data_IF_154989584261
#
_entry.id   IF_154989584261
#
_cell.length_a   1.000
_cell.length_b   1.000
_cell.length_c   1.000
_cell.angle_alpha   90.00
_cell.angle_beta   90.00
_cell.angle_gamma   90.00
#
_symmetry.space_group_name_H-M   'P 1'
#
loop_
_entity.id
_entity.type
_entity.pdbx_description
1 polymer ?
#
# COMPACT_ATOMS: atom_id res chain seq x y z
N UNK A 1 6.17 -6.55 16.06
CA UNK A 1 6.44 -6.21 14.66
C UNK A 1 6.08 -5.37 13.80
N UNK A 2 6.49 -4.28 13.12
CA UNK A 2 5.75 -3.85 12.63
C UNK A 2 6.06 -3.45 10.82
N UNK A 3 4.63 -3.45 10.15
CA UNK A 3 4.84 -3.79 8.29
C UNK A 3 3.86 -2.38 8.07
N UNK A 4 5.24 -2.23 6.82
CA UNK A 4 4.74 -0.83 6.11
C UNK A 4 4.12 -1.81 4.14
N UNK A 5 2.52 -1.67 4.19
CA UNK A 5 2.09 -1.82 3.15
C UNK A 5 1.80 -1.25 1.89
N UNK A 6 2.48 -1.86 0.93
CA UNK A 6 2.37 -0.73 -0.37
C UNK A 6 0.89 -1.41 -0.77
N UNK A 7 0.14 -0.23 -1.48
CA UNK A 7 -1.16 -0.27 -1.89
C UNK A 7 -1.41 -0.89 -3.55
N UNK A 8 -1.11 -0.65 -4.17
CA UNK A 8 -0.97 -0.83 -5.62
C UNK A 8 0.05 -1.81 -6.11
N UNK A 9 -1.09 -3.02 -6.64
CA UNK A 9 -0.09 -4.51 -6.70
C UNK A 9 -0.02 -5.06 -5.50
N UNK A 10 -0.10 -4.92 -4.10
CA UNK A 10 0.01 -6.01 -3.31
C UNK A 10 -1.59 -5.96 -2.83
N UNK A 11 -2.36 -4.92 -2.30
CA UNK A 11 -3.40 -5.14 -1.84
C UNK A 11 -4.68 -4.86 -2.74
N UNK A 12 -4.34 -3.62 -3.97
CA UNK A 12 -5.15 -3.37 -4.69
C UNK A 12 -4.68 -3.90 -6.48
N UNK A 13 -5.57 -4.18 -6.65
CA UNK A 13 -4.79 -4.91 -8.50
C UNK A 13 -5.59 -3.40 -9.16
N UNK A 14 -4.78 -2.06 -9.06
CA UNK A 14 -4.65 -1.34 -10.34
C UNK A 14 -3.97 -1.88 -11.70
N UNK A 15 -3.64 -2.44 -11.83
CA UNK A 15 -2.63 -2.83 -13.29
C UNK A 15 -3.59 -3.50 -14.00
N UNK A 16 -4.14 -4.36 -13.60
CA UNK A 16 -4.71 -5.07 -14.52
C UNK A 16 -6.16 -4.30 -15.17
N UNK A 17 -6.91 -3.64 -14.24
CA UNK A 17 -8.01 -2.38 -14.71
C UNK A 17 -7.66 -1.13 -14.85
N UNK A 18 -5.90 -0.85 -15.10
CA UNK A 18 -5.41 0.36 -15.72
C UNK A 18 -6.01 0.36 -17.24
N UNK A 19 -6.32 1.13 -18.04
CA UNK A 19 -7.01 1.80 -19.33
C UNK A 19 -6.34 3.36 -19.77
N UNK A 20 -6.14 3.96 -18.44
CA UNK A 20 -5.61 5.47 -19.30
C UNK A 20 -5.27 6.21 -18.39
N UNK A 21 -4.18 7.38 -18.16
CA UNK A 21 -3.74 8.00 -17.22
C UNK A 21 -5.02 8.30 -16.22
N UNK A 22 -5.77 8.88 -16.96
CA UNK A 22 -7.02 9.66 -16.70
C UNK A 22 -7.63 9.43 -15.29
N UNK A 23 -7.68 8.08 -15.70
CA UNK A 23 -8.53 7.12 -14.81
C UNK A 23 -7.65 6.86 -13.50
N UNK A 24 -6.74 7.12 -13.72
CA UNK A 24 -5.33 6.46 -12.70
C UNK A 24 -5.16 7.78 -11.77
N UNK A 25 -5.61 8.79 -12.03
CA UNK A 25 -6.09 10.40 -11.49
C UNK A 25 -7.49 10.61 -10.49
N UNK A 26 -7.97 9.68 -10.86
CA UNK A 26 -9.97 9.68 -10.54
C UNK A 26 -9.65 9.06 -8.88
N UNK A 27 -10.67 9.89 -8.07
CA UNK A 27 -11.02 9.28 -6.83
C UNK A 27 -11.92 7.98 -7.34
N UNK A 28 -13.23 8.02 -8.14
CA UNK A 28 -13.75 6.86 -7.94
C UNK A 28 -13.45 5.99 -8.14
N UNK A 29 -12.19 6.18 -9.71
CA UNK A 29 -11.33 4.75 -10.27
C UNK A 29 -10.87 3.59 -9.05
N UNK A 30 -10.39 4.60 -8.30
CA UNK A 30 -9.14 4.09 -7.49
C UNK A 30 -9.74 3.34 -5.79
N UNK A 31 -11.03 4.15 -5.73
CA UNK A 31 -12.11 3.82 -4.90
C UNK A 31 -12.72 2.56 -5.50
N UNK A 32 -12.77 2.16 -6.28
CA UNK A 32 -13.30 0.67 -6.72
C UNK A 32 -13.03 -0.50 -7.67
N UNK A 33 -11.29 0.17 -6.94
CA UNK A 33 -10.42 -1.07 -7.52
C UNK A 33 -10.60 -2.71 -7.15
N UNK A 34 -10.52 -3.36 -7.88
CA UNK A 34 -10.36 -4.95 -7.49
C UNK A 34 -9.36 -4.92 -6.31
N UNK A 35 -9.53 -5.63 -5.43
CA UNK A 35 -8.88 -6.41 -3.89
C UNK A 35 -8.28 -7.78 -4.35
N UNK A 36 -6.76 -7.33 -4.07
CA UNK A 36 -6.02 -8.90 -3.92
C UNK A 36 -6.39 -9.80 -2.20
N UNK A 37 -7.72 -10.49 -2.49
CA UNK A 37 -8.37 -10.84 -1.53
C UNK A 37 -7.48 -11.64 -0.51
N UNK A 38 -6.89 -12.00 -1.01
CA UNK A 38 -5.72 -12.62 0.21
C UNK A 38 -5.02 -12.28 0.93
N UNK A 39 -4.00 -11.46 0.51
CA UNK A 39 -3.09 -10.06 1.38
C UNK A 39 -4.14 -8.77 1.94
N UNK A 40 -5.26 -8.57 1.53
CA UNK A 40 -6.39 -7.75 2.40
C UNK A 40 -6.24 -8.95 3.60
N UNK A 41 -6.98 -9.98 3.11
CA UNK A 41 -7.11 -10.61 4.32
C UNK A 41 -6.44 -10.71 5.60
N UNK A 42 -4.99 -10.95 5.28
CA UNK A 42 -3.95 -10.88 5.77
C UNK A 42 -3.74 -9.60 6.76
N UNK A 43 -3.43 -8.64 5.90
CA UNK A 43 -3.89 -7.54 6.57
C UNK A 43 -4.24 -7.21 7.82
N UNK A 44 -6.28 -7.47 7.40
CA UNK A 44 -6.92 -7.41 8.55
C UNK A 44 -7.29 -8.12 9.31
N UNK A 45 -6.01 -9.71 9.41
CA UNK A 45 -5.79 -10.51 10.47
C UNK A 45 -4.81 -9.89 11.37
N UNK A 46 -3.74 -9.13 10.92
CA UNK A 46 -2.82 -8.96 11.49
C UNK A 46 -3.16 -7.57 12.60
N UNK A 47 -4.14 -6.63 11.67
CA UNK A 47 -4.64 -5.34 12.72
C UNK A 47 -5.38 -6.00 13.66
N UNK A 48 -6.16 -6.87 13.81
CA UNK A 48 -6.96 -7.91 14.44
C UNK A 48 -6.42 -8.05 15.62
N UNK A 49 -5.00 -8.85 15.48
CA UNK A 49 -3.77 -9.27 16.12
C UNK A 49 -3.39 -8.22 17.24
N UNK A 50 -3.46 -7.00 16.76
CA UNK A 50 -2.87 -6.22 17.60
C UNK A 50 -1.18 -5.55 16.93
N UNK A 51 -1.04 -6.48 15.90
CA UNK A 51 -0.30 -6.22 14.97
C UNK A 51 0.27 -4.43 14.31
N UNK A 52 0.94 -4.21 14.64
CA UNK A 52 1.36 -2.46 13.87
C UNK A 52 1.54 -2.59 12.94
N UNK A 53 0.75 -2.29 11.92
CA UNK A 53 0.49 -2.17 10.20
C UNK A 53 0.35 -0.86 10.04
N UNK A 54 0.93 -0.26 8.85
CA UNK A 54 1.12 1.24 8.03
C UNK A 54 0.89 0.81 6.88
N UNK A 55 -0.33 1.60 6.10
CA UNK A 55 -0.16 1.96 4.14
C UNK A 55 0.50 3.09 4.43
N UNK A 56 1.65 2.57 3.20
CA UNK A 56 2.57 3.41 2.70
C UNK A 56 2.19 3.30 1.38
N UNK A 57 2.13 4.33 0.44
CA UNK A 57 1.24 4.79 -0.76
C UNK A 57 2.01 5.78 -1.37
N UNK A 58 2.16 6.02 -2.84
CA UNK A 58 2.13 7.44 -3.65
C UNK A 58 0.72 7.52 -4.36
N UNK A 59 0.17 8.45 -4.57
CA UNK A 59 -1.07 9.25 -5.16
C UNK A 59 -0.52 10.50 -5.80
N UNK A 60 -0.91 10.29 -7.27
CA UNK A 60 -0.44 11.72 -8.14
C UNK A 60 -1.09 13.03 -7.92
N UNK A 61 -2.32 13.07 -7.25
CA UNK A 61 -2.87 14.20 -6.89
C UNK A 61 -4.01 13.73 -5.52
N UNK A 62 -4.78 14.96 -5.05
CA UNK A 62 -5.75 14.90 -3.92
C UNK A 62 -6.57 13.91 -4.28
N UNK A 63 -7.31 13.45 -5.83
CA UNK A 63 -8.38 12.91 -5.42
C UNK A 63 -7.90 11.62 -6.00
N UNK A 64 -6.54 11.05 -6.24
CA UNK A 64 -6.34 10.27 -6.05
C UNK A 64 -5.54 9.25 -4.70
N UNK A 65 -5.85 10.57 -3.66
CA UNK A 65 -5.31 10.00 -2.31
C UNK A 65 -6.81 9.97 -1.54
N UNK A 66 -7.60 10.44 -2.27
CA UNK A 66 -9.10 10.38 -1.47
C UNK A 66 -9.55 8.89 -2.03
N UNK A 67 -9.49 8.57 -3.49
CA UNK A 67 -10.00 7.13 -3.75
C UNK A 67 -9.51 6.40 -3.16
N UNK A 68 -8.18 6.11 -2.68
CA UNK A 68 -7.39 5.50 -1.77
C UNK A 68 -7.53 4.78 -0.34
N UNK A 69 -8.14 6.33 0.05
CA UNK A 69 -8.68 6.09 1.35
C UNK A 69 -9.77 5.28 1.36
N UNK A 70 -11.01 6.23 0.88
CA UNK A 70 -12.01 5.44 0.08
C UNK A 70 -11.93 3.71 -0.20
N UNK A 71 -11.11 3.48 -0.62
CA UNK A 71 -10.82 1.53 -0.53
C UNK A 71 -10.68 1.34 0.36
N UNK A 72 -9.72 2.05 1.11
CA UNK A 72 -9.42 1.10 2.42
C UNK A 72 -10.71 1.38 3.77
N UNK A 73 -10.83 2.45 3.56
CA UNK A 73 -12.15 2.19 4.18
C UNK A 73 -13.28 1.57 4.02
N UNK A 74 -13.32 0.43 3.04
CA UNK A 74 -14.18 -0.29 2.64
C UNK A 74 -13.41 -1.66 2.94
N UNK A 75 -12.07 -1.97 2.74
CA UNK A 75 -11.54 -3.32 2.40
C UNK A 75 -10.55 -3.73 3.87
N UNK A 76 -10.37 -2.37 4.35
CA UNK A 76 -9.86 -2.12 5.45
C UNK A 76 -10.09 -1.53 6.97
N UNK A 77 -11.29 -1.83 6.82
CA UNK A 77 -12.39 -0.65 8.29
C UNK A 77 -11.85 -0.65 9.59
N UNK A 78 -10.38 -1.47 9.65
CA UNK A 78 -10.29 -1.55 11.17
C UNK A 78 -9.11 -0.69 11.12
N UNK A 79 -8.39 -0.50 10.17
CA UNK A 79 -7.09 0.39 10.09
C UNK A 79 -7.44 1.74 10.71
N UNK A 80 -6.16 2.09 11.05
CA UNK A 80 -6.16 3.52 11.92
C UNK A 80 -5.82 4.45 11.28
N UNK A 81 -6.50 6.01 11.11
CA UNK A 81 -6.64 6.56 10.18
C UNK A 81 -4.81 7.22 9.78
N UNK A 82 -4.23 6.93 11.38
CA UNK A 82 -2.81 8.01 11.10
C UNK A 82 -2.09 6.82 10.75
N UNK A 83 -2.35 5.81 10.62
CA UNK A 83 -1.49 4.25 9.70
C UNK A 83 -1.47 4.60 8.28
N UNK A 84 -2.59 5.46 7.74
CA UNK A 84 -2.34 5.78 6.48
C UNK A 84 -1.30 6.94 6.17
N UNK A 85 -0.48 6.57 5.33
CA UNK A 85 1.06 7.40 4.90
C UNK A 85 0.53 7.07 3.49
N UNK A 86 0.16 8.42 3.03
CA UNK A 86 0.12 8.69 1.22
C UNK A 86 0.77 9.96 0.93
N UNK A 87 1.76 9.62 -0.18
CA UNK A 87 2.57 10.76 -0.47
C UNK A 87 2.20 11.07 -2.02
N UNK A 88 1.34 12.34 -1.71
CA UNK A 88 1.05 13.30 -3.42
C UNK A 88 2.15 13.84 -4.17
N UNK A 89 2.31 13.57 -4.86
CA UNK A 89 3.44 13.41 -5.93
C UNK A 89 4.72 12.76 -5.56
N UNK A 90 6.07 13.67 -5.46
CA UNK A 90 7.04 13.35 -5.58
C UNK A 90 7.95 12.88 -3.93
N UNK A 91 8.16 11.94 -3.44
CA UNK A 91 8.87 11.30 -2.27
C UNK A 91 9.63 9.98 -2.70
N UNK A 92 10.34 9.93 -1.94
CA UNK A 92 10.93 8.16 -1.23
C UNK A 92 10.09 7.71 0.04
N UNK A 93 9.74 6.63 -0.30
CA UNK A 93 8.55 6.03 0.99
C UNK A 93 9.66 5.88 2.04
N UNK A 94 11.15 5.34 2.34
CA UNK A 94 11.79 5.63 2.70
C UNK A 94 12.31 6.67 3.75
N UNK A 95 11.77 7.85 3.06
CA UNK A 95 11.84 8.94 3.89
C UNK A 95 10.45 9.46 4.99
N UNK A 96 9.40 8.50 4.59
CA UNK A 96 8.41 8.52 5.65
C UNK A 96 7.87 7.19 6.68
N UNK A 97 9.32 6.40 6.71
CA UNK A 97 8.80 5.69 8.43
C UNK A 97 8.70 6.51 9.54
N UNK A 98 8.07 5.82 10.04
CA UNK A 98 7.80 6.33 11.68
C UNK A 98 8.68 5.57 12.26
N UNK A 99 8.27 4.23 12.13
CA UNK A 99 9.22 3.16 13.66
C UNK A 99 9.82 2.37 11.94
N UNK A 100 10.82 1.72 12.80
CA UNK A 100 11.35 0.54 12.27
C UNK A 100 10.22 -0.17 12.00
N UNK A 101 10.35 -0.92 10.88
CA UNK A 101 9.68 -1.64 10.37
C UNK A 101 10.01 -2.81 8.49
N UNK A 102 9.32 -3.70 8.64
CA UNK A 102 9.08 -4.36 7.42
C UNK A 102 8.71 -3.71 6.02
N UNK A 103 8.88 -2.98 5.09
CA UNK A 103 8.23 -2.68 3.86
C UNK A 103 7.55 -3.90 3.09
N UNK A 104 6.21 -4.37 2.41
CA UNK A 104 5.79 -4.92 1.75
C UNK A 104 5.41 -4.61 0.40
N UNK A 105 6.67 -4.78 -0.69
CA UNK A 105 6.47 -3.84 -2.41
C UNK A 105 6.68 -4.46 -3.40
N UNK A 106 5.68 -4.32 -4.10
CA UNK A 106 6.37 -4.88 -5.32
C UNK A 106 7.40 -4.42 -6.22
N UNK A 107 7.08 -3.19 -5.72
CA UNK A 107 8.60 -1.72 -6.72
C UNK A 107 9.79 -2.05 -6.69
N UNK A 108 10.59 -2.53 -7.28
CA UNK A 108 11.79 -2.57 -7.32
C UNK A 108 12.51 -1.67 -6.62
N UNK A 109 12.37 -0.57 -6.81
CA UNK A 109 13.20 0.48 -6.50
C UNK A 109 12.59 1.42 -5.50
N UNK A 110 11.71 0.95 -4.52
CA UNK A 110 11.06 1.29 -3.44
C UNK A 110 11.69 0.24 -2.44
N UNK A 111 11.79 -1.20 -2.79
CA UNK A 111 12.75 -2.19 -2.09
C UNK A 111 14.15 -1.72 -1.50
N UNK A 112 14.70 -1.40 -2.78
CA UNK A 112 16.33 -1.10 -2.53
C UNK A 112 16.59 -0.05 -2.01
N UNK A 113 15.77 1.36 -2.00
CA UNK A 113 15.74 2.27 -1.06
C UNK A 113 15.59 2.09 0.70
N UNK A 114 14.59 0.61 0.52
CA UNK A 114 14.48 0.78 1.87
C UNK A 114 15.21 -0.29 2.62
N UNK A 115 16.56 -1.41 1.83
CA UNK A 115 17.17 -2.02 1.93
C UNK A 115 18.49 -1.02 2.25
N UNK A 116 18.86 -0.12 1.25
CA UNK A 116 19.92 0.47 1.40
C UNK A 116 20.32 1.50 2.60
N UNK A 117 18.68 2.28 3.09
CA UNK A 117 18.60 2.45 4.82
C UNK A 117 19.03 1.75 5.87
N UNK A 118 19.27 0.54 5.61
CA UNK A 118 19.61 -0.76 6.28
C UNK A 118 18.00 -1.23 7.22
N UNK A 119 16.98 -1.23 6.43
CA UNK A 119 15.82 -1.53 6.91
C UNK A 119 15.31 -2.75 6.08
N UNK A 120 14.41 -3.88 7.30
CA UNK A 120 14.03 -5.24 6.35
C UNK A 120 13.00 -5.06 5.33
N UNK A 121 12.68 -5.81 4.06
CA UNK A 121 11.65 -5.90 2.78
C UNK A 121 11.65 -6.75 2.66
N UNK A 122 10.03 -6.62 2.31
CA UNK A 122 9.57 -8.32 1.60
C UNK A 122 8.96 -7.56 0.18
N UNK A 123 9.68 -7.93 -0.88
CA UNK A 123 9.85 -7.73 -2.66
C UNK A 123 8.81 -8.61 -3.14
N UNK A 124 7.39 -8.38 -3.44
CA UNK A 124 6.89 -9.23 -4.22
C UNK A 124 7.05 -9.22 -5.96
N UNK A 125 7.06 -10.17 -6.19
CA UNK A 125 7.99 -10.16 -7.77
C UNK A 125 6.87 -10.29 -8.50
N UNK A 126 5.67 -10.28 -8.32
CA UNK A 126 4.49 -10.44 -9.48
C UNK A 126 3.40 -9.40 -8.44
N UNK A 127 2.77 -8.87 -9.58
CA UNK A 127 2.21 -8.08 -8.84
C UNK A 127 0.68 -8.89 -8.15
N UNK A 128 0.23 -9.12 -6.91
CA UNK A 128 -0.54 -9.74 -6.18
C UNK A 128 -0.55 -11.02 -6.11
N UNK A 129 0.86 -11.13 -5.90
CA UNK A 129 1.46 -12.37 -5.12
C UNK A 129 1.11 -12.23 -3.75
N UNK A 130 0.97 -13.79 -3.52
CA UNK A 130 0.25 -14.11 -1.59
C UNK A 130 1.50 -13.35 -0.59
N UNK A 131 1.02 -12.48 -0.38
CA UNK A 131 2.41 -12.65 0.82
C UNK A 131 2.47 -13.68 1.90
N UNK A 132 3.45 -14.21 2.39
CA UNK A 132 3.91 -15.18 3.57
C UNK A 132 4.65 -14.57 4.28
N UNK A 133 4.59 -14.46 5.73
CA UNK A 133 5.08 -14.18 6.68
C UNK A 133 5.24 -15.44 7.35
#
# INVERSE_FOLDING_TARGET
MTYYFDMDGVLADFHSAYTDRAQALSRDYLANLPAFEWNVKLLNKLIAEGVTCYILTKAANEDARAGKLDWLSRYVPDLDLEHFICIVGYGKKVDYIREEGILIDDDEKNIKQWIKARHTAIHLKIKGEKIRL
#
